data_IF_907481238400
#
_entry.id   IF_907481238400
#
_cell.length_a   1.000
_cell.length_b   1.000
_cell.length_c   1.000
_cell.angle_alpha   90.00
_cell.angle_beta   90.00
_cell.angle_gamma   90.00
#
_symmetry.space_group_name_H-M   'P 1'
#
loop_
_entity.id
_entity.type
_entity.pdbx_description
1 polymer ?
#
# COMPACT_ATOMS: atom_id res chain seq x y z
N UNK A 1 31.05 4.66 7.26
CA UNK A 1 30.06 4.53 8.21
C UNK A 1 29.40 2.34 8.45
N UNK A 2 29.07 2.51 9.72
CA UNK A 2 28.53 0.60 10.12
C UNK A 2 27.38 0.91 9.88
N UNK A 3 26.57 0.44 8.66
CA UNK A 3 25.52 0.20 8.35
C UNK A 3 24.58 -0.68 9.06
N UNK A 4 25.16 -2.07 9.79
CA UNK A 4 24.37 -2.92 10.48
C UNK A 4 24.28 -1.79 12.07
N UNK A 5 25.07 -1.24 12.01
CA UNK A 5 25.06 -0.44 13.30
C UNK A 5 23.82 0.81 13.22
N UNK A 6 23.79 1.11 11.79
CA UNK A 6 22.35 2.42 11.35
C UNK A 6 21.65 1.58 11.71
N UNK A 7 21.47 0.67 11.27
CA UNK A 7 19.96 -0.20 11.26
C UNK A 7 19.48 -0.34 12.66
N UNK A 8 20.53 -1.01 13.76
CA UNK A 8 20.45 -1.27 14.58
C UNK A 8 19.92 0.39 15.37
N UNK A 9 20.27 1.57 15.40
CA UNK A 9 20.01 2.47 15.75
C UNK A 9 18.84 3.16 15.26
N UNK A 10 17.90 2.67 14.28
CA UNK A 10 16.52 2.82 13.31
C UNK A 10 15.69 2.04 14.51
N UNK A 11 16.15 0.50 14.65
CA UNK A 11 15.74 -0.05 15.50
C UNK A 11 15.38 0.38 17.19
N UNK A 12 16.22 0.66 17.50
CA UNK A 12 16.58 1.53 18.71
C UNK A 12 15.66 2.25 19.59
N UNK A 13 15.93 3.41 18.34
CA UNK A 13 15.31 4.47 18.04
C UNK A 13 13.40 4.73 18.34
N UNK A 14 13.27 3.83 17.15
CA UNK A 14 11.93 3.26 17.42
C UNK A 14 11.35 2.55 18.85
N UNK A 15 12.51 1.68 19.14
CA UNK A 15 12.41 0.88 20.04
C UNK A 15 12.14 2.25 21.37
N UNK A 16 12.98 2.91 21.50
CA UNK A 16 13.07 3.96 22.93
C UNK A 16 11.88 4.96 22.66
N UNK A 17 11.19 5.27 22.06
CA UNK A 17 9.89 6.08 21.55
C UNK A 17 8.38 4.71 22.14
N UNK A 18 8.57 3.61 21.51
CA UNK A 18 7.82 2.45 21.90
C UNK A 18 8.07 2.46 23.30
N UNK A 19 9.34 2.07 24.07
CA UNK A 19 9.37 1.99 25.64
C UNK A 19 8.49 2.97 26.04
N UNK A 20 8.33 4.45 25.64
CA UNK A 20 8.05 5.57 26.13
C UNK A 20 6.29 5.49 26.41
N UNK A 21 5.84 4.91 25.24
CA UNK A 21 4.77 4.70 25.06
C UNK A 21 4.16 3.89 25.85
N UNK A 22 4.52 2.75 26.12
CA UNK A 22 4.03 1.93 27.18
C UNK A 22 3.93 2.31 28.62
N UNK A 23 4.74 3.17 28.90
CA UNK A 23 5.02 3.74 30.27
C UNK A 23 3.79 4.24 30.38
N UNK A 24 3.53 4.92 29.60
CA UNK A 24 2.35 6.54 29.44
C UNK A 24 0.91 5.12 29.77
N UNK A 25 0.76 4.42 28.67
CA UNK A 25 -0.06 3.77 28.80
C UNK A 25 -0.43 2.59 29.90
N UNK A 26 0.63 2.27 30.63
CA UNK A 26 0.41 1.01 31.68
C UNK A 26 0.16 1.67 33.03
N UNK A 27 0.05 3.49 32.79
CA UNK A 27 0.13 4.19 33.73
C UNK A 27 -1.61 4.25 33.73
N UNK A 28 -1.92 4.71 32.40
CA UNK A 28 -3.50 4.46 32.29
C UNK A 28 -4.65 3.15 32.01
N UNK A 29 -3.90 2.06 31.98
CA UNK A 29 -4.39 0.71 32.13
C UNK A 29 -4.65 0.92 33.29
N UNK A 30 -3.77 1.04 34.52
CA UNK A 30 -4.04 0.61 36.26
C UNK A 30 -5.16 1.65 36.90
N UNK A 31 -5.22 2.96 35.72
CA UNK A 31 -6.54 3.89 36.70
C UNK A 31 -7.64 3.66 36.02
N UNK A 32 -7.44 3.33 34.66
CA UNK A 32 -9.24 3.06 33.35
C UNK A 32 -8.73 1.88 32.63
N UNK A 33 -8.86 0.28 33.17
CA UNK A 33 -8.36 -0.71 32.40
C UNK A 33 -9.51 -0.90 31.42
N UNK A 34 -10.80 -0.05 31.26
CA UNK A 34 -11.41 -0.64 29.95
C UNK A 34 -11.29 0.47 29.19
N UNK A 35 -10.98 1.78 29.34
CA UNK A 35 -11.23 2.71 28.52
C UNK A 35 -9.49 2.23 27.67
N UNK A 36 -10.27 2.15 26.21
CA UNK A 36 -9.26 1.86 25.18
C UNK A 36 -8.12 2.69 24.87
N UNK A 37 -6.84 2.36 24.51
CA UNK A 37 -5.51 3.28 24.67
C UNK A 37 -5.45 3.29 22.93
N UNK A 38 -4.90 3.85 22.30
CA UNK A 38 -4.16 4.26 20.80
C UNK A 38 -3.26 5.38 21.22
N UNK A 39 -1.86 5.12 19.93
CA UNK A 39 -1.54 6.51 19.67
C UNK A 39 -1.56 6.89 18.13
N UNK A 40 -1.72 8.02 17.63
CA UNK A 40 -1.58 8.29 16.12
C UNK A 40 -0.76 7.82 15.80
N UNK A 41 -0.78 6.81 14.45
CA UNK A 41 0.53 7.04 13.74
C UNK A 41 0.63 8.31 12.73
N UNK A 42 1.27 7.74 11.72
CA UNK A 42 2.00 8.89 10.71
C UNK A 42 2.18 7.89 9.04
N UNK A 43 1.23 6.75 9.39
CA UNK A 43 1.40 6.07 7.76
C UNK A 43 1.34 7.07 6.68
N UNK A 44 1.92 7.34 6.16
CA UNK A 44 2.00 7.93 5.15
C UNK A 44 3.36 9.31 3.97
N UNK A 45 3.78 8.74 3.20
CA UNK A 45 4.67 9.52 2.40
C UNK A 45 6.02 8.87 3.22
N UNK A 46 7.27 9.43 3.14
CA UNK A 46 8.55 9.11 3.57
C UNK A 46 8.56 8.99 5.06
N UNK A 47 7.32 9.11 5.89
CA UNK A 47 7.24 8.98 6.96
C UNK A 47 7.29 7.46 8.04
N UNK A 48 8.99 7.21 8.05
CA UNK A 48 9.79 6.04 8.51
C UNK A 48 10.22 5.63 9.99
N UNK A 49 10.09 7.07 10.77
CA UNK A 49 11.02 7.29 11.98
C UNK A 49 10.45 5.98 13.00
N UNK A 50 9.48 5.32 12.85
CA UNK A 50 9.12 4.18 13.90
C UNK A 50 8.52 2.96 13.14
N UNK A 51 9.10 1.63 13.46
CA UNK A 51 8.23 0.38 13.23
C UNK A 51 6.69 0.58 13.07
N UNK A 52 5.89 1.12 12.55
CA UNK A 52 4.70 1.09 13.08
C UNK A 52 3.85 -0.43 13.01
N UNK A 53 4.26 -1.71 12.18
CA UNK A 53 3.35 -2.94 12.60
C UNK A 53 3.84 -3.13 13.86
N UNK A 54 5.37 -3.11 14.47
CA UNK A 54 5.62 -3.53 15.66
C UNK A 54 5.21 -2.81 16.75
N UNK A 55 4.98 -1.24 16.74
CA UNK A 55 4.03 -0.57 18.08
C UNK A 55 2.39 -1.14 17.97
N UNK A 56 1.96 -1.79 16.81
CA UNK A 56 0.74 -2.05 17.06
C UNK A 56 0.19 -2.87 17.93
N UNK A 57 1.29 -3.60 18.30
CA UNK A 57 1.04 -4.72 19.65
C UNK A 57 1.42 -4.21 20.84
N UNK A 58 1.48 -2.63 20.92
CA UNK A 58 1.09 -2.02 22.01
C UNK A 58 0.30 -0.93 22.76
N UNK A 59 -1.01 -1.61 21.60
CA UNK A 59 -2.08 -0.65 21.81
C UNK A 59 -3.36 -1.18 21.26
N UNK A 60 -4.47 -1.00 21.54
CA UNK A 60 -6.10 -1.56 21.69
C UNK A 60 -6.55 -1.28 20.27
N UNK A 61 -6.62 -0.51 19.73
CA UNK A 61 -6.80 -0.28 18.14
C UNK A 61 -5.67 0.65 17.68
N UNK A 62 -5.48 0.48 16.39
CA UNK A 62 -4.64 1.69 15.31
C UNK A 62 -5.15 2.90 15.04
N UNK A 63 -4.73 3.52 15.01
CA UNK A 63 -5.12 4.99 14.91
C UNK A 63 -3.76 5.89 13.97
N UNK A 64 -4.29 6.50 13.16
CA UNK A 64 -3.11 6.88 11.89
C UNK A 64 -3.65 8.63 11.32
N UNK A 65 -3.03 9.62 11.07
CA UNK A 65 -2.42 10.34 10.72
C UNK A 65 -2.38 10.58 9.44
N UNK A 66 -3.30 11.19 8.08
CA UNK A 66 -2.75 11.16 7.08
C UNK A 66 -3.30 11.83 6.12
N UNK A 67 -2.21 12.86 5.35
CA UNK A 67 -2.38 14.33 4.76
C UNK A 67 -1.80 13.86 3.56
N UNK A 68 -2.66 14.19 2.57
CA UNK A 68 -2.13 14.05 0.95
C UNK A 68 -1.61 14.79 0.99
N UNK A 69 -0.42 14.44 -0.01
CA UNK A 69 0.79 15.49 -0.99
C UNK A 69 0.05 15.17 -2.23
N UNK A 70 0.12 16.73 -2.65
CA UNK A 70 -0.31 16.76 -4.31
C UNK A 70 0.87 16.32 -5.21
N UNK A 71 0.27 15.34 -6.01
CA UNK A 71 1.44 15.10 -6.83
C UNK A 71 0.45 13.93 -8.12
N UNK A 72 1.35 13.49 -8.64
CA UNK A 72 0.54 12.91 -9.84
C UNK A 72 0.13 11.39 -9.53
N UNK A 73 0.43 10.84 -8.62
CA UNK A 73 -0.28 9.62 -7.53
C UNK A 73 -0.93 10.21 -6.60
N UNK A 74 -1.34 11.24 -6.23
CA UNK A 74 -1.64 11.69 -5.24
C UNK A 74 -2.81 10.37 -4.70
N UNK A 75 -4.30 10.19 -5.44
CA UNK A 75 -4.93 9.22 -5.26
C UNK A 75 -4.08 8.39 -4.82
N UNK A 76 -3.58 7.24 -5.24
CA UNK A 76 -3.14 6.05 -5.17
C UNK A 76 -2.30 6.00 -3.87
N UNK A 77 -1.26 6.97 -3.79
CA UNK A 77 -0.77 7.08 -2.33
C UNK A 77 -1.74 7.54 -1.20
N UNK A 78 -2.86 7.99 -1.54
CA UNK A 78 -3.77 7.92 -0.05
C UNK A 78 -4.28 6.47 0.33
N UNK A 79 -5.12 5.58 -0.78
CA UNK A 79 -5.32 4.92 -1.28
C UNK A 79 -3.64 3.32 -0.31
N UNK A 80 -3.20 3.70 -0.84
CA UNK A 80 -1.97 3.28 -0.37
C UNK A 80 -2.01 3.24 1.16
N UNK A 81 -1.85 4.32 1.32
CA UNK A 81 -1.20 4.63 2.88
C UNK A 81 -2.65 3.84 4.06
N UNK A 82 -3.84 4.13 3.31
CA UNK A 82 -5.07 3.85 4.16
C UNK A 82 -5.16 2.01 4.07
N UNK A 83 -4.06 1.47 2.85
CA UNK A 83 -4.57 0.76 2.91
C UNK A 83 -3.35 -0.27 3.97
N UNK A 84 -2.23 0.35 3.79
CA UNK A 84 -0.86 -0.01 4.33
C UNK A 84 -1.38 -0.29 6.40
N UNK A 85 -2.04 0.89 6.81
CA UNK A 85 -2.82 1.12 7.98
C UNK A 85 -3.54 0.37 7.91
N UNK A 86 -4.57 -0.46 7.60
CA UNK A 86 -5.60 -1.39 7.23
C UNK A 86 -4.54 -2.71 7.36
N UNK A 87 -3.52 -2.99 6.93
CA UNK A 87 -2.65 -3.76 6.95
C UNK A 87 -2.14 -3.88 8.64
N UNK A 88 -1.35 -3.05 8.95
CA UNK A 88 -1.28 -2.84 9.89
C UNK A 88 -2.12 -3.30 11.16
N UNK A 89 -3.31 -2.69 11.29
CA UNK A 89 -4.60 -3.60 11.58
C UNK A 89 -4.64 -4.58 11.95
N UNK A 90 -4.39 -5.38 10.76
CA UNK A 90 -4.58 -6.80 10.60
C UNK A 90 -5.72 -6.93 9.84
N UNK A 91 -6.57 -6.34 9.06
CA UNK A 91 -7.54 -6.17 8.35
C UNK A 91 -9.16 -5.25 9.61
N UNK A 92 -8.46 -5.43 10.96
CA UNK A 92 -9.41 -5.18 11.59
C UNK A 92 -9.63 -3.65 11.54
N UNK A 93 -10.85 -3.26 12.05
CA UNK A 93 -11.22 -1.56 12.08
C UNK A 93 -10.42 -0.71 12.95
N UNK A 94 -9.45 0.25 12.30
CA UNK A 94 -9.13 1.30 12.85
C UNK A 94 -9.54 3.03 12.82
N UNK A 95 -8.48 3.96 13.06
CA UNK A 95 -9.12 5.28 13.15
C UNK A 95 -8.33 6.18 12.10
N UNK A 96 -8.88 6.91 11.72
CA UNK A 96 -8.62 8.04 10.72
C UNK A 96 -8.44 9.34 12.06
N UNK A 97 -7.55 9.14 12.89
CA UNK A 97 -7.45 10.21 14.07
C UNK A 97 -7.30 12.01 13.46
N UNK A 98 -6.85 11.86 12.47
CA UNK A 98 -6.41 13.45 11.67
C UNK A 98 -6.41 12.93 10.17
N UNK A 99 -6.97 14.11 9.35
CA UNK A 99 -6.36 14.25 8.22
C UNK A 99 -7.12 15.66 8.37
N UNK A 100 -6.85 16.90 7.00
CA UNK A 100 -7.44 17.92 6.40
C UNK A 100 -8.74 17.76 6.02
N UNK A 101 -9.60 19.11 6.49
CA UNK A 101 -10.78 19.13 5.41
C UNK A 101 -10.31 19.92 4.35
N UNK A 102 -9.21 20.75 4.08
CA UNK A 102 -8.45 21.18 2.96
C UNK A 102 -7.17 21.04 2.98
N UNK A 103 -6.69 22.20 3.02
CA UNK A 103 -5.46 22.51 2.44
C UNK A 103 -4.70 22.74 3.54
N UNK A 104 -3.41 22.29 4.33
CA UNK A 104 -2.50 21.92 5.76
C UNK A 104 -1.61 23.38 5.33
N UNK A 105 -0.61 23.67 6.13
CA UNK A 105 0.16 24.57 6.29
C UNK A 105 1.65 24.67 6.59
N UNK A 106 1.90 23.53 6.12
CA UNK A 106 3.34 23.36 6.56
C UNK A 106 4.25 22.21 5.14
N UNK A 107 3.48 22.34 4.16
CA UNK A 107 3.91 21.93 2.50
C UNK A 107 4.72 22.86 1.92
N UNK A 108 4.97 22.59 1.25
CA UNK A 108 5.77 23.87 -0.14
C UNK A 108 4.71 24.69 -0.25
N UNK A 109 3.96 24.01 -1.00
CA UNK A 109 2.92 24.81 -1.46
C UNK A 109 1.11 24.10 -0.94
N UNK A 110 0.65 24.91 0.33
CA UNK A 110 -0.43 24.07 0.91
C UNK A 110 -1.77 24.65 -0.63
N UNK A 111 -2.44 23.27 -1.37
CA UNK A 111 -2.93 23.68 -2.06
C UNK A 111 -4.54 23.23 -1.37
N UNK A 112 -5.53 23.59 -1.33
CA UNK A 112 -6.82 23.41 -1.32
C UNK A 112 -7.21 22.16 -1.76
N UNK A 113 -8.44 21.10 -1.27
CA UNK A 113 -8.70 20.29 -1.65
C UNK A 113 -10.24 21.29 -2.90
N UNK A 114 -10.20 20.34 -3.69
CA UNK A 114 -11.12 20.58 -4.90
C UNK A 114 -12.95 20.31 -4.22
N UNK A 115 -14.16 20.80 -4.29
CA UNK A 115 -15.71 20.44 -4.06
C UNK A 115 -15.40 18.48 -4.70
N UNK A 116 -16.02 18.06 -3.16
CA UNK A 116 -16.17 16.63 -3.41
C UNK A 116 -14.39 15.65 -2.56
N UNK A 117 -13.72 16.33 -2.45
CA UNK A 117 -12.32 16.21 -2.40
C UNK A 117 -12.42 15.43 -0.78
N UNK A 118 -13.20 16.45 0.12
CA UNK A 118 -13.05 15.95 0.99
C UNK A 118 -13.90 14.89 1.72
N UNK A 119 -15.48 15.15 1.13
CA UNK A 119 -15.98 13.50 1.04
C UNK A 119 -15.13 12.30 0.70
N UNK A 120 -14.67 12.58 -0.37
CA UNK A 120 -13.83 11.01 -1.63
C UNK A 120 -12.99 10.54 -0.35
N UNK A 121 -11.91 11.72 0.32
CA UNK A 121 -10.21 11.20 0.76
C UNK A 121 -11.32 10.49 1.81
N UNK A 122 -12.48 10.96 2.42
CA UNK A 122 -12.80 10.46 3.86
C UNK A 122 -13.25 8.61 3.95
N UNK A 123 -14.29 8.52 3.13
CA UNK A 123 -14.76 7.66 2.28
C UNK A 123 -14.03 6.86 1.98
N UNK A 124 -12.50 6.82 1.27
CA UNK A 124 -11.40 5.96 0.98
C UNK A 124 -10.79 5.22 2.00
N UNK A 125 -10.65 6.32 3.19
CA UNK A 125 -9.92 5.89 4.46
C UNK A 125 -11.29 4.97 4.77
N UNK A 126 -12.64 5.13 4.93
CA UNK A 126 -13.82 4.13 5.37
C UNK A 126 -13.28 2.69 4.47
N UNK A 127 -13.69 2.78 3.39
CA UNK A 127 -13.69 1.85 2.21
C UNK A 127 -12.23 0.54 2.63
N UNK A 128 -11.13 1.46 3.47
CA UNK A 128 -9.85 0.36 3.73
C UNK A 128 -9.90 0.11 5.54
N UNK A 129 -11.51 0.46 6.06
CA UNK A 129 -11.33 -0.19 6.82
C UNK A 129 -11.43 0.63 8.34
N UNK A 130 -11.45 2.36 8.13
CA UNK A 130 -11.47 3.25 8.99
C UNK A 130 -12.99 3.22 9.53
N UNK A 131 -13.25 3.19 11.50
CA UNK A 131 -14.78 3.48 11.92
C UNK A 131 -14.76 4.47 12.09
N UNK A 132 -13.55 5.35 12.21
CA UNK A 132 -13.63 6.89 12.48
C UNK A 132 -12.72 7.96 11.34
N UNK A 133 -13.73 9.24 11.49
CA UNK A 133 -13.38 10.15 10.46
C UNK A 133 -12.83 11.22 11.22
N UNK A 134 -11.87 11.55 11.50
CA UNK A 134 -11.25 12.67 12.65
C UNK A 134 -10.87 13.42 11.68
N UNK A 135 -10.23 14.79 12.23
CA UNK A 135 -10.03 15.81 11.72
C UNK A 135 -8.95 17.03 12.30
N UNK A 136 -8.02 17.01 12.32
CA UNK A 136 -6.97 17.99 12.57
C UNK A 136 -7.47 19.40 11.57
N UNK A 137 -8.57 20.15 12.72
CA UNK A 137 -9.22 20.71 13.94
C UNK A 137 -10.53 20.71 13.98
N UNK A 138 -10.65 21.02 14.75
CA UNK A 138 -12.52 21.13 14.81
C UNK A 138 -12.78 22.58 14.29
N UNK A 139 -11.77 23.64 15.02
CA UNK A 139 -11.99 24.99 14.82
C UNK A 139 -10.58 25.28 14.55
N UNK A 140 -10.44 26.36 13.34
CA UNK A 140 -9.35 27.03 12.75
C UNK A 140 -8.48 27.62 13.73
N UNK A 141 -7.54 27.61 14.03
CA UNK A 141 -6.44 28.47 15.27
C UNK A 141 -6.52 30.13 14.96
N UNK A 142 -6.88 30.81 15.77
CA UNK A 142 -6.59 31.96 15.19
C UNK A 142 -5.35 32.69 15.30
N UNK A 143 -4.49 32.05 16.05
CA UNK A 143 -3.01 32.09 16.90
C UNK A 143 -2.03 31.13 16.23
N UNK A 144 -0.58 30.93 16.27
CA UNK A 144 0.28 30.01 16.41
C UNK A 144 0.47 29.60 14.66
N UNK A 145 1.39 28.78 14.91
CA UNK A 145 2.12 27.97 13.59
C UNK A 145 1.10 27.66 12.93
N UNK A 146 0.12 26.94 12.87
CA UNK A 146 -0.75 26.17 12.47
C UNK A 146 -2.11 27.24 12.20
N UNK A 147 -2.34 28.35 12.44
CA UNK A 147 -3.52 28.84 11.83
C UNK A 147 -3.92 28.81 10.41
N UNK A 148 -2.94 28.52 9.70
CA UNK A 148 -3.02 28.42 8.52
C UNK A 148 -3.59 26.80 8.00
N UNK A 149 -3.53 26.06 8.68
CA UNK A 149 -4.20 24.64 8.84
C UNK A 149 -5.61 24.78 8.64
N UNK A 150 -6.37 23.75 8.21
CA UNK A 150 -7.73 23.91 7.89
C UNK A 150 -8.55 23.37 8.83
N UNK A 151 -9.54 23.51 8.88
CA UNK A 151 -10.35 23.01 10.22
C UNK A 151 -11.55 22.76 9.60
N UNK A 152 -12.94 22.05 10.40
CA UNK A 152 -13.82 21.72 10.05
C UNK A 152 -14.73 23.05 10.12
N UNK A 153 -14.59 24.18 11.34
CA UNK A 153 -14.91 25.57 11.42
C UNK A 153 -13.55 26.30 10.98
N UNK A 154 -13.58 26.70 9.51
CA UNK A 154 -12.71 27.86 9.36
C UNK A 154 -12.85 28.88 10.02
N UNK A 155 -11.64 30.12 9.54
CA UNK A 155 -12.31 31.46 10.05
C UNK A 155 -13.26 32.00 9.36
N UNK A 156 -14.06 31.58 8.40
CA UNK A 156 -14.88 32.25 8.22
C UNK A 156 -16.06 31.57 8.30
N UNK A 157 -16.16 30.88 9.72
CA UNK A 157 -17.32 30.33 11.03
C UNK A 157 -18.44 29.37 9.80
N UNK A 158 -19.61 29.11 9.99
CA UNK A 158 -20.42 27.71 9.50
C UNK A 158 -20.93 28.29 8.60
N UNK A 159 -21.13 29.75 8.22
CA UNK A 159 -21.32 30.47 6.81
C UNK A 159 -20.19 29.98 5.78
N UNK A 160 -19.55 28.86 5.59
CA UNK A 160 -18.66 28.79 4.82
C UNK A 160 -18.96 27.16 3.75
N UNK A 161 -18.28 26.82 2.46
CA UNK A 161 -18.77 25.98 1.99
C UNK A 161 -18.50 24.36 2.72
N UNK A 162 -16.51 25.02 2.78
CA UNK A 162 -16.16 23.94 3.74
C UNK A 162 -16.94 23.20 5.08
N UNK A 163 -17.64 24.63 5.98
CA UNK A 163 -18.50 23.63 7.34
C UNK A 163 -19.50 22.92 6.59
N UNK A 164 -20.34 23.20 5.77
CA UNK A 164 -21.11 22.64 4.84
C UNK A 164 -21.51 21.33 3.91
N UNK A 165 -19.89 21.25 3.49
CA UNK A 165 -19.00 19.84 2.98
C UNK A 165 -18.87 19.23 4.33
N UNK A 166 -18.30 19.26 5.50
CA UNK A 166 -17.96 18.23 6.68
C UNK A 166 -19.65 18.38 7.15
N UNK A 167 -20.59 19.14 7.71
CA UNK A 167 -22.02 18.41 7.89
C UNK A 167 -22.01 17.50 7.03
N UNK A 168 -22.31 17.62 5.94
CA UNK A 168 -23.06 16.48 4.96
C UNK A 168 -22.14 15.27 4.91
N UNK A 169 -20.74 15.05 5.03
CA UNK A 169 -20.06 13.99 5.59
C UNK A 169 -20.56 13.59 6.22
N UNK A 170 -20.78 14.54 7.37
CA UNK A 170 -21.48 13.67 9.03
C UNK A 170 -22.61 12.92 8.56
N UNK A 171 -23.41 13.51 7.53
CA UNK A 171 -25.03 12.91 7.33
C UNK A 171 -24.70 11.51 6.50
N UNK A 172 -23.80 11.47 5.52
CA UNK A 172 -23.46 10.40 5.01
C UNK A 172 -22.73 9.57 5.67
N UNK A 173 -21.74 9.51 6.82
CA UNK A 173 -21.48 8.37 7.84
C UNK A 173 -22.10 7.79 8.92
N UNK A 174 -23.62 8.78 9.18
CA UNK A 174 -24.65 8.03 9.28
C UNK A 174 -25.70 7.02 8.39
N UNK A 175 -25.97 7.67 7.10
CA UNK A 175 -26.09 6.77 7.11
C UNK A 175 -25.34 5.05 6.20
N UNK A 176 -24.10 5.53 6.43
CA UNK A 176 -23.15 4.55 6.60
C UNK A 176 -23.00 3.71 7.71
N UNK A 177 -23.50 3.93 9.03
CA UNK A 177 -23.55 3.47 10.11
C UNK A 177 -23.31 1.74 9.99
N UNK A 178 -24.38 1.11 9.07
CA UNK A 178 -24.45 -0.10 9.32
C UNK A 178 -22.84 -1.10 8.83
N UNK A 179 -21.84 0.16 8.55
CA UNK A 179 -20.41 -0.63 8.05
C UNK A 179 -19.58 -0.86 9.11
N UNK A 180 -20.03 0.55 10.35
CA UNK A 180 -18.88 -0.06 11.51
C UNK A 180 -19.15 -1.17 11.94
N UNK A 181 -17.79 -1.83 12.90
CA UNK A 181 -17.55 -3.07 13.00
C UNK A 181 -17.27 -4.19 12.08
N UNK A 182 -17.39 -3.61 10.86
CA UNK A 182 -17.10 -4.80 9.68
C UNK A 182 -15.35 -4.46 9.27
N UNK A 183 -15.04 -5.48 8.88
CA UNK A 183 -13.18 -6.16 8.51
C UNK A 183 -13.60 -5.77 7.06
N UNK A 184 -12.33 -5.93 6.45
CA UNK A 184 -11.67 -5.29 5.09
C UNK A 184 -11.71 -7.38 4.75
N UNK A 185 -12.75 -7.16 3.78
CA UNK A 185 -12.30 -8.93 3.26
C UNK A 185 -10.90 -8.86 2.63
N UNK A 186 -10.04 -9.97 2.82
CA UNK A 186 -8.70 -10.05 2.25
C UNK A 186 -8.59 -10.13 0.52
N UNK A 187 -8.07 -9.27 0.18
CA UNK A 187 -7.68 -9.48 -1.55
C UNK A 187 -7.20 -10.49 -1.99
N UNK A 188 -7.33 -10.77 -3.12
CA UNK A 188 -6.24 -12.00 -3.86
C UNK A 188 -4.88 -12.10 -4.16
N UNK A 189 -4.58 -10.66 -3.80
CA UNK A 189 -3.11 -10.29 -3.91
C UNK A 189 -2.74 -9.58 -2.79
N UNK A 190 -1.63 -9.77 -2.23
CA UNK A 190 -0.62 -8.64 -1.32
C UNK A 190 0.50 -8.40 -1.69
N UNK A 191 0.63 -6.86 -1.43
CA UNK A 191 1.74 -6.39 -1.58
C UNK A 191 3.09 -6.77 0.19
N UNK A 192 3.83 -7.12 0.04
CA UNK A 192 4.97 -7.23 1.32
C UNK A 192 5.50 -5.49 1.44
N UNK A 193 5.43 -5.18 2.61
CA UNK A 193 6.16 -3.89 3.00
C UNK A 193 6.38 -4.26 4.54
N UNK A 194 8.02 -3.92 4.36
CA UNK A 194 8.75 -4.26 5.63
C UNK A 194 9.71 -3.08 5.84
N UNK A 195 9.68 -2.45 6.99
CA UNK A 195 10.49 -1.98 7.51
C UNK A 195 12.30 -1.47 7.73
N UNK A 196 12.06 -2.91 8.13
CA UNK A 196 13.61 -2.78 7.99
C UNK A 196 14.45 -3.08 6.78
N UNK A 197 13.84 -3.67 5.59
CA UNK A 197 13.96 -3.51 4.74
C UNK A 197 14.10 -1.99 3.53
N UNK A 198 12.99 -1.33 4.31
CA UNK A 198 13.12 0.14 3.86
C UNK A 198 13.90 1.04 4.89
N UNK A 199 14.62 0.51 5.47
CA UNK A 199 15.75 1.35 6.58
C UNK A 199 16.89 0.91 5.58
N UNK A 200 16.95 0.05 5.72
CA UNK A 200 18.60 -0.88 5.06
C UNK A 200 18.37 -1.05 3.74
N UNK A 201 17.83 -0.70 2.57
CA UNK A 201 18.13 -0.50 0.87
C UNK A 201 18.09 0.81 1.32
N UNK A 202 18.17 2.22 1.53
CA UNK A 202 18.33 3.37 1.55
C UNK A 202 18.91 4.05 2.30
N UNK A 203 19.71 3.41 2.48
CA UNK A 203 21.10 3.58 3.63
C UNK A 203 22.27 3.87 2.80
N UNK A 204 23.39 4.78 2.88
CA UNK A 204 24.13 5.56 2.39
C UNK A 204 25.32 4.18 1.66
N UNK A 205 26.32 4.52 0.64
CA UNK A 205 26.98 3.54 0.22
C UNK A 205 26.37 2.11 -0.31
N UNK A 206 24.95 2.16 -1.16
CA UNK A 206 24.51 1.13 -1.38
C UNK A 206 24.41 1.04 -3.30
N UNK A 207 24.58 0.05 -3.91
CA UNK A 207 24.82 0.05 -5.60
C UNK A 207 24.16 1.50 -6.19
N UNK A 208 22.81 2.32 -5.65
CA UNK A 208 22.37 3.42 -5.95
C UNK A 208 22.01 3.81 -4.78
N UNK A 209 21.84 5.71 -4.66
CA UNK A 209 21.46 6.17 -3.45
C UNK A 209 19.83 6.78 -4.24
N UNK A 210 19.62 6.29 -5.30
CA UNK A 210 18.22 6.81 -6.21
C UNK A 210 16.99 6.04 -5.79
N UNK A 211 17.25 4.70 -5.04
CA UNK A 211 16.32 3.95 -4.68
C UNK A 211 15.52 4.50 -3.55
N UNK A 212 13.94 4.88 -3.94
CA UNK A 212 12.92 4.95 -3.35
C UNK A 212 11.94 3.59 -2.61
N UNK A 213 12.26 2.85 -1.84
CA UNK A 213 11.68 1.70 -1.45
C UNK A 213 10.15 1.38 -1.50
N UNK A 214 9.60 2.84 -1.36
CA UNK A 214 8.02 3.23 -0.88
C UNK A 214 7.55 3.46 -2.25
N UNK A 215 7.82 4.30 -3.42
CA UNK A 215 7.80 4.36 -4.47
C UNK A 215 7.42 3.36 -5.60
N UNK A 216 8.53 2.49 -5.19
CA UNK A 216 8.46 0.93 -6.03
C UNK A 216 7.22 0.14 -5.37
N UNK A 217 7.10 0.06 -3.87
CA UNK A 217 5.81 -0.49 -3.76
C UNK A 217 4.27 0.30 -4.14
N UNK A 218 4.58 1.70 -4.47
CA UNK A 218 3.05 2.23 -4.57
C UNK A 218 3.28 1.63 -6.02
N UNK A 219 4.06 2.05 -7.34
CA UNK A 219 4.44 1.71 -8.31
C UNK A 219 3.49 0.61 -8.84
N UNK A 220 3.64 -0.66 -8.03
CA UNK A 220 3.42 -2.13 -8.16
C UNK A 220 1.72 -2.05 -7.76
N UNK A 221 1.39 -0.68 -6.57
CA UNK A 221 -0.17 -1.16 -5.94
C UNK A 221 -0.86 -0.13 -7.24
N UNK A 222 0.07 0.86 -7.81
CA UNK A 222 -0.92 1.59 -8.46
C UNK A 222 -1.73 0.97 -10.10
N UNK A 223 -0.08 -0.24 -10.19
CA UNK A 223 -0.24 -1.05 -11.50
C UNK A 223 -1.25 -2.15 -11.62
N UNK A 224 -1.69 -2.67 -9.95
CA UNK A 224 -3.10 -3.61 -9.75
C UNK A 224 -4.24 -2.56 -9.81
N UNK A 225 -3.84 -1.59 -9.14
CA UNK A 225 -5.48 -0.20 -9.71
C UNK A 225 -5.77 0.00 -11.03
N UNK A 226 -4.98 0.33 -11.61
CA UNK A 226 -4.60 0.28 -13.04
C UNK A 226 -5.41 -0.82 -13.70
N UNK A 227 -5.42 -1.91 -13.19
CA UNK A 227 -6.26 -3.12 -13.83
C UNK A 227 -7.02 -3.63 -13.44
N UNK A 228 -7.85 -2.83 -11.93
CA UNK A 228 -9.17 -3.25 -11.50
C UNK A 228 -8.97 -4.38 -10.92
N UNK A 229 -7.17 -4.77 -10.11
CA UNK A 229 -7.43 -5.85 -9.20
C UNK A 229 -7.51 -5.38 -7.85
N UNK A 230 -7.98 -5.78 -6.95
CA UNK A 230 -7.86 -5.10 -5.24
C UNK A 230 -6.36 -6.07 -4.87
N UNK A 231 -6.07 -5.33 -4.33
CA UNK A 231 -4.41 -5.78 -3.45
C UNK A 231 -4.71 -5.19 -1.98
N UNK A 232 -4.16 -6.09 -1.27
CA UNK A 232 -3.46 -5.88 0.54
C UNK A 232 -2.45 -5.07 0.31
N UNK A 233 -2.28 -4.04 1.29
CA UNK A 233 -0.16 -4.07 1.12
C UNK A 233 -0.41 -4.41 2.82
N UNK A 234 0.65 -5.53 2.92
CA UNK A 234 0.78 -6.39 4.52
C UNK A 234 1.94 -6.08 4.73
N UNK A 235 2.50 -6.48 5.91
CA UNK A 235 3.80 -6.25 6.68
C UNK A 235 3.68 -8.16 7.10
N UNK A 236 5.24 -8.19 6.79
CA UNK A 236 5.62 -9.38 6.88
C UNK A 236 5.29 -9.80 8.32
N UNK A 237 4.74 -9.78 9.06
CA UNK A 237 3.97 -9.90 10.18
C UNK A 237 2.64 -10.29 10.23
N UNK A 238 2.30 -10.54 9.21
CA UNK A 238 0.82 -11.10 8.69
C UNK A 238 0.84 -12.25 8.39
N UNK A 239 -0.55 -13.02 8.28
CA UNK A 239 -0.81 -13.89 7.62
C UNK A 239 -0.56 -14.33 6.30
N UNK A 240 0.65 -14.49 5.83
CA UNK A 240 0.71 -14.18 4.25
C UNK A 240 0.16 -15.34 3.44
N UNK A 241 -0.78 -16.29 3.72
CA UNK A 241 -0.95 -17.63 3.38
C UNK A 241 -2.61 -17.10 2.78
N UNK A 242 -3.52 -16.06 2.90
CA UNK A 242 -4.49 -15.54 2.87
C UNK A 242 -4.11 -15.06 1.94
N UNK A 243 -3.36 -14.66 0.43
CA UNK A 243 -3.15 -13.96 -0.67
C UNK A 243 -2.73 -15.08 -1.57
N UNK A 244 -3.52 -15.01 -2.68
CA UNK A 244 -3.21 -16.07 -3.99
C UNK A 244 -1.60 -15.99 -4.36
N UNK A 245 -1.47 -14.62 -4.43
CA UNK A 245 -0.06 -13.70 -5.25
C UNK A 245 0.77 -12.72 -3.94
N UNK A 246 1.79 -12.91 -3.64
CA UNK A 246 2.82 -12.27 -2.81
C UNK A 246 3.41 -11.74 -3.85
N UNK A 247 3.11 -9.85 -3.72
CA UNK A 247 4.50 -8.97 -4.52
C UNK A 247 5.23 -8.55 -3.11
N UNK A 248 6.31 -8.73 -3.35
CA UNK A 248 7.74 -8.31 -2.31
C UNK A 248 8.54 -7.44 -3.14
N UNK A 249 8.01 -6.69 -3.16
CA UNK A 249 9.10 -5.29 -3.84
C UNK A 249 10.14 -4.79 -3.10
N UNK A 250 11.61 -5.08 -3.46
CA UNK A 250 12.79 -5.03 -2.78
C UNK A 250 12.87 -5.56 -1.70
N UNK A 251 12.41 -6.47 -1.54
CA UNK A 251 12.25 -6.92 0.08
C UNK A 251 14.09 -7.46 0.68
N UNK A 252 14.51 -6.38 1.05
CA UNK A 252 15.70 -6.50 0.81
C UNK A 252 16.61 -7.45 1.88
N UNK A 253 16.46 -7.03 3.39
CA UNK A 253 16.31 -7.57 4.39
C UNK A 253 14.94 -8.99 5.01
N UNK A 254 15.92 -10.10 4.51
CA UNK A 254 15.47 -11.32 4.50
C UNK A 254 15.98 -12.92 5.44
N UNK A 255 15.49 -12.70 6.62
CA UNK A 255 15.98 -13.65 8.14
C UNK A 255 15.53 -14.84 7.48
N UNK A 256 16.55 -15.74 8.07
CA UNK A 256 16.50 -17.56 7.39
C UNK A 256 15.02 -17.67 7.31
N UNK A 257 14.02 -17.38 8.56
CA UNK A 257 13.45 -18.17 9.16
C UNK A 257 11.77 -17.37 7.86
N UNK A 258 11.99 -15.89 7.35
CA UNK A 258 11.05 -15.21 6.69
C UNK A 258 11.45 -16.30 5.54
N UNK A 259 12.86 -16.61 4.96
CA UNK A 259 12.88 -17.47 3.69
C UNK A 259 12.34 -18.12 3.70
N UNK A 260 12.26 -19.23 4.85
CA UNK A 260 11.45 -20.58 4.77
C UNK A 260 9.99 -20.32 4.54
N UNK A 261 9.56 -19.71 5.10
CA UNK A 261 8.63 -19.53 5.08
C UNK A 261 7.44 -18.70 3.49
N UNK A 262 8.47 -18.13 2.80
CA UNK A 262 8.02 -17.73 1.93
C UNK A 262 8.32 -18.90 0.62
N UNK A 263 9.53 -19.93 0.71
CA UNK A 263 9.33 -21.00 0.26
C UNK A 263 8.51 -21.71 0.37
N UNK A 264 7.67 -22.18 1.60
CA UNK A 264 6.45 -22.66 2.29
C UNK A 264 5.21 -22.22 1.00
N UNK A 265 5.48 -21.07 1.53
CA UNK A 265 4.11 -20.35 0.74
C UNK A 265 4.04 -20.70 -0.87
N UNK A 266 5.02 -20.93 -1.24
CA UNK A 266 5.10 -21.02 -3.03
C UNK A 266 4.64 -22.34 -3.21
N UNK A 267 5.49 -22.90 -2.44
CA UNK A 267 5.73 -24.57 -2.47
C UNK A 267 4.05 -25.27 -2.40
N UNK A 268 3.34 -24.65 -1.40
CA UNK A 268 1.75 -24.81 -1.27
C UNK A 268 0.99 -24.20 -1.89
N UNK A 269 1.36 -23.60 -3.10
CA UNK A 269 0.33 -22.60 -4.02
C UNK A 269 0.00 -21.45 -3.86
N UNK A 270 1.02 -20.82 -3.13
CA UNK A 270 1.37 -19.97 -3.19
C UNK A 270 1.81 -19.06 -4.65
N UNK A 271 1.57 -18.01 -5.27
CA UNK A 271 2.65 -16.95 -5.95
C UNK A 271 3.52 -16.20 -5.42
N UNK A 272 4.67 -16.47 -5.71
CA UNK A 272 5.30 -15.34 -5.35
C UNK A 272 5.78 -14.54 -5.81
N UNK A 273 6.09 -13.14 -6.09
CA UNK A 273 6.76 -12.16 -7.04
C UNK A 273 7.96 -11.43 -6.18
N UNK A 274 9.03 -11.58 -6.53
CA UNK A 274 9.78 -10.49 -5.91
C UNK A 274 10.90 -9.81 -6.79
N UNK A 275 11.21 -8.66 -6.43
CA UNK A 275 12.17 -8.06 -7.55
C UNK A 275 13.60 -7.90 -7.05
N UNK A 276 14.46 -7.01 -7.96
CA UNK A 276 15.30 -6.67 -8.01
C UNK A 276 15.78 -6.00 -6.47
N UNK A 277 17.24 -6.24 -6.19
CA UNK A 277 17.79 -5.91 -4.24
C UNK A 277 16.76 -6.61 -3.34
N UNK A 278 16.27 -7.68 -3.56
CA UNK A 278 15.58 -8.73 -2.66
C UNK A 278 16.31 -9.68 -2.22
N UNK A 279 15.71 -10.03 -1.01
CA UNK A 279 16.94 -11.51 -0.55
C UNK A 279 18.49 -11.09 -0.30
N UNK A 280 18.95 -10.00 0.20
CA UNK A 280 20.48 -9.35 -0.23
C UNK A 280 21.02 -9.85 1.21
N UNK A 281 20.56 -9.74 2.23
CA UNK A 281 20.60 -9.20 3.32
C UNK A 281 19.79 -10.11 4.60
N UNK A 282 20.31 -10.59 5.53
CA UNK A 282 19.92 -11.16 6.77
C UNK A 282 19.12 -10.29 7.83
N UNK A 283 18.74 -10.39 9.11
CA UNK A 283 18.32 -9.26 9.70
C UNK A 283 19.38 -8.31 10.37
N UNK A 284 20.85 -8.67 10.45
CA UNK A 284 22.05 -7.81 10.67
C UNK A 284 22.31 -7.21 9.70
N UNK A 285 21.53 -7.31 8.73
CA UNK A 285 22.35 -6.47 6.99
C UNK A 285 23.46 -7.23 6.54
N UNK A 286 24.04 -8.55 6.64
CA UNK A 286 24.76 -9.11 6.40
C UNK A 286 24.17 -9.88 4.99
N UNK A 287 25.38 -10.11 3.94
CA UNK A 287 25.17 -10.44 2.95
C UNK A 287 25.00 -12.46 2.60
N UNK A 288 24.04 -12.68 2.23
CA UNK A 288 23.71 -13.92 2.04
C UNK A 288 24.58 -14.56 0.55
N UNK A 289 25.61 -14.83 1.31
CA UNK A 289 27.07 -15.43 0.30
C UNK A 289 26.37 -16.45 -0.43
N UNK A 290 26.96 -16.43 -1.90
CA UNK A 290 27.32 -17.58 -2.96
C UNK A 290 26.36 -16.87 -4.18
N UNK A 291 26.27 -15.60 -4.22
CA UNK A 291 25.59 -14.94 -5.21
C UNK A 291 23.83 -14.52 -5.13
N UNK A 292 23.83 -13.64 -5.81
CA UNK A 292 21.84 -12.87 -5.31
C UNK A 292 20.95 -13.90 -6.00
N UNK A 293 20.00 -13.29 -5.68
CA UNK A 293 19.04 -12.93 -4.56
C UNK A 293 19.12 -14.03 -3.19
N UNK A 294 20.50 -13.83 -2.21
CA UNK A 294 20.94 -15.21 -1.33
C UNK A 294 20.02 -16.19 -0.22
N UNK A 295 19.22 -15.19 -0.20
CA UNK A 295 17.64 -15.87 0.60
C UNK A 295 17.00 -16.62 -0.06
N UNK A 296 16.51 -16.56 -1.24
CA UNK A 296 15.54 -16.77 -2.11
C UNK A 296 16.26 -17.22 -3.58
N UNK A 297 17.08 -17.25 -4.19
CA UNK A 297 18.00 -17.52 -5.36
C UNK A 297 17.53 -19.14 -5.55
N UNK A 298 17.73 -20.39 -4.47
CA UNK A 298 17.05 -21.39 -5.14
C UNK A 298 15.77 -21.93 -5.24
N UNK A 299 14.94 -21.12 -4.51
CA UNK A 299 13.84 -20.84 -4.63
C UNK A 299 13.02 -20.44 -6.11
N UNK A 300 13.70 -19.47 -6.45
CA UNK A 300 13.70 -19.04 -7.46
C UNK A 300 14.62 -19.30 -8.97
N UNK A 301 15.40 -20.16 -8.91
CA UNK A 301 15.96 -20.78 -9.36
C UNK A 301 17.44 -19.91 -10.75
N UNK A 302 17.44 -18.81 -10.16
CA UNK A 302 18.13 -17.87 -11.03
C UNK A 302 19.78 -17.73 -9.52
N UNK A 303 20.53 -16.93 -10.14
CA UNK A 303 21.49 -16.43 -9.62
C UNK A 303 21.84 -15.09 -10.60
N UNK A 304 22.28 -14.33 -9.32
CA UNK A 304 22.64 -12.84 -9.49
C UNK A 304 24.82 -12.67 -9.48
N UNK A 305 25.48 -12.70 -10.32
CA UNK A 305 26.65 -12.08 -9.85
C UNK A 305 27.12 -11.02 -9.36
N UNK A 306 26.80 -10.02 -10.19
CA UNK A 306 26.39 -8.38 -9.87
C UNK A 306 25.61 -7.48 -10.19
N UNK A 307 24.81 -6.83 -9.60
CA UNK A 307 23.83 -5.57 -9.57
C UNK A 307 24.65 -4.82 -10.92
N UNK A 308 23.32 -4.37 -11.09
CA UNK A 308 23.75 -3.55 -12.79
C UNK A 308 22.90 -1.89 -12.35
N UNK A 309 22.87 -1.32 -11.72
CA UNK A 309 22.66 -0.21 -11.42
C UNK A 309 22.41 0.80 -12.84
N UNK A 310 21.25 1.69 -12.94
CA UNK A 310 21.60 2.72 -14.03
C UNK A 310 21.70 4.15 -13.54
N UNK A 311 22.60 4.48 -14.23
CA UNK A 311 22.49 5.94 -14.01
C UNK A 311 20.66 7.08 -14.17
N UNK A 312 20.70 8.10 -13.39
CA UNK A 312 19.42 9.02 -13.27
C UNK A 312 19.30 9.49 -14.96
N UNK A 313 18.08 8.84 -15.65
CA UNK A 313 17.79 9.17 -16.67
C UNK A 313 18.23 8.06 -17.88
N UNK A 314 19.16 6.79 -17.32
CA UNK A 314 19.25 6.14 -18.44
C UNK A 314 18.31 4.93 -18.45
N UNK A 315 17.97 4.16 -19.45
CA UNK A 315 16.43 2.99 -19.46
C UNK A 315 17.38 1.98 -20.36
N UNK A 316 16.88 1.19 -20.01
CA UNK A 316 16.38 -0.23 -20.93
C UNK A 316 15.54 -0.89 -21.34
N UNK A 317 15.32 -1.16 -22.82
CA UNK A 317 14.07 -1.59 -23.39
C UNK A 317 14.06 -3.50 -23.04
N UNK A 318 13.09 -4.07 -22.86
CA UNK A 318 12.87 -5.16 -22.56
C UNK A 318 12.16 -5.70 -24.21
N UNK A 319 11.95 -7.14 -24.21
CA UNK A 319 11.81 -7.46 -25.58
C UNK A 319 10.01 -7.65 -25.39
N UNK A 320 9.35 -7.57 -24.75
CA UNK A 320 7.88 -7.42 -24.25
C UNK A 320 7.68 -5.58 -24.59
N UNK A 321 8.30 -4.88 -25.07
CA UNK A 321 8.05 -3.38 -24.85
C UNK A 321 7.84 -2.61 -23.88
N UNK A 322 8.14 -3.61 -23.09
CA UNK A 322 8.16 -2.22 -21.43
C UNK A 322 9.96 -1.71 -21.85
N UNK A 323 9.78 -1.17 -20.21
CA UNK A 323 11.07 -0.17 -20.38
C UNK A 323 11.54 0.41 -19.08
N UNK A 324 12.77 -0.77 -18.45
CA UNK A 324 13.07 -0.50 -17.21
C UNK A 324 14.40 0.37 -17.03
N UNK A 325 14.32 1.12 -15.83
CA UNK A 325 14.84 2.00 -15.40
C UNK A 325 15.43 2.05 -13.72
N UNK A 326 16.53 2.46 -12.90
CA UNK A 326 17.23 2.54 -11.91
C UNK A 326 18.14 1.31 -11.39
N UNK A 327 17.88 0.18 -11.93
CA UNK A 327 18.45 -1.42 -11.79
C UNK A 327 18.20 -2.26 -13.11
N UNK A 328 19.58 -2.84 -13.29
CA UNK A 328 19.14 -4.32 -13.92
C UNK A 328 20.15 -5.32 -13.01
N UNK A 329 19.80 -6.73 -13.66
CA UNK A 329 20.48 -7.76 -12.80
C UNK A 329 21.39 -8.64 -13.74
N UNK A 330 22.43 -9.03 -13.25
CA UNK A 330 23.12 -10.42 -14.63
C UNK A 330 22.87 -11.38 -14.10
N UNK A 331 21.27 -11.19 -14.68
CA UNK A 331 21.00 -13.00 -14.33
C UNK A 331 21.69 -14.57 -15.20
N UNK A 332 21.83 -15.25 -13.97
CA UNK A 332 21.90 -16.90 -14.62
C UNK A 332 20.95 -17.31 -14.40
N UNK A 333 19.70 -18.17 -15.18
CA UNK A 333 19.51 -19.15 -14.85
C UNK A 333 20.16 -20.39 -14.26
N UNK A 334 19.40 -21.13 -13.57
CA UNK A 334 19.92 -22.16 -12.38
C UNK A 334 19.68 -23.52 -12.51
N UNK A 335 17.94 -23.08 -12.69
CA UNK A 335 17.20 -24.50 -12.61
C UNK A 335 16.46 -24.80 -13.76
N UNK A 336 16.47 -25.80 -14.44
CA UNK A 336 15.88 -26.18 -15.70
C UNK A 336 14.26 -25.90 -16.00
N UNK A 337 13.73 -25.40 -14.87
CA UNK A 337 12.44 -25.43 -14.60
C UNK A 337 12.03 -23.87 -14.84
N UNK A 338 12.90 -23.13 -14.48
CA UNK A 338 12.75 -21.76 -14.49
C UNK A 338 12.38 -21.24 -15.93
N UNK A 339 11.38 -20.62 -16.24
CA UNK A 339 11.20 -20.33 -17.83
C UNK A 339 11.65 -18.10 -17.18
N UNK A 340 12.06 -17.81 -18.54
CA UNK A 340 12.37 -16.64 -18.93
C UNK A 340 10.74 -16.08 -19.24
N UNK A 341 10.44 -15.03 -18.93
CA UNK A 341 8.70 -14.35 -19.21
C UNK A 341 9.48 -13.23 -20.26
N UNK A 342 10.71 -12.46 -20.25
CA UNK A 342 11.35 -11.42 -20.77
C UNK A 342 13.31 -11.19 -20.81
N UNK A 343 13.40 -10.48 -21.81
CA UNK A 343 15.11 -10.27 -21.43
C UNK A 343 15.00 -8.61 -22.14
N UNK A 344 16.26 -8.16 -21.35
CA UNK A 344 17.17 -7.19 -22.27
C UNK A 344 17.29 -7.18 -23.34
N UNK A 345 16.61 -6.13 -24.13
CA UNK A 345 16.97 -5.56 -25.41
C UNK A 345 18.13 -4.87 -25.51
N UNK A 346 18.42 -3.72 -24.78
CA UNK A 346 19.10 -3.38 -24.83
C UNK A 346 19.97 -2.69 -23.00
N UNK A 347 21.34 -2.38 -23.04
CA UNK A 347 21.64 -2.10 -21.87
C UNK A 347 23.30 -2.71 -21.79
N UNK A 348 23.68 -3.07 -20.78
CA UNK A 348 24.63 -3.51 -20.62
C UNK A 348 24.44 -5.06 -20.05
N UNK A 349 22.85 -5.62 -19.75
CA UNK A 349 22.15 -6.44 -19.64
C UNK A 349 21.83 -7.80 -20.43
N UNK A 350 22.21 -6.98 -22.31
CA UNK A 350 21.12 -7.52 -23.60
C UNK A 350 20.95 -8.39 -23.87
N UNK A 351 19.95 -8.97 -24.11
CA UNK A 351 20.44 -11.11 -24.48
C UNK A 351 20.27 -11.85 -23.43
N UNK A 352 20.28 -10.92 -21.49
CA UNK A 352 20.12 -11.73 -20.65
C UNK A 352 18.70 -11.70 -19.56
N UNK A 353 18.19 -12.51 -19.01
CA UNK A 353 16.65 -12.93 -18.36
C UNK A 353 16.17 -11.56 -17.54
N UNK A 354 15.18 -10.98 -17.83
CA UNK A 354 14.98 -9.77 -17.07
C UNK A 354 13.71 -9.76 -16.12
N UNK A 355 13.01 -10.74 -16.74
CA UNK A 355 11.90 -11.19 -15.61
C UNK A 355 11.68 -12.82 -15.98
N UNK A 356 11.41 -13.45 -14.88
CA UNK A 356 11.91 -14.82 -14.99
C UNK A 356 10.56 -15.55 -14.10
N UNK A 357 10.15 -16.62 -13.72
CA UNK A 357 8.98 -17.57 -12.94
C UNK A 357 9.73 -18.84 -13.08
N UNK A 358 9.45 -19.25 -11.75
CA UNK A 358 9.85 -20.89 -11.98
C UNK A 358 8.44 -21.53 -11.33
N UNK A 359 7.88 -22.76 -11.85
CA UNK A 359 7.19 -23.37 -10.92
C UNK A 359 7.80 -24.04 -9.75
N UNK A 360 6.82 -23.87 -9.10
CA UNK A 360 7.49 -24.86 -7.56
C UNK A 360 6.12 -25.38 -6.50
N UNK A 361 6.18 -26.42 -6.24
CA UNK A 361 5.47 -27.62 -5.57
C UNK A 361 3.96 -27.40 -6.36
N UNK A 362 2.53 -26.66 -5.59
CA UNK A 362 1.73 -25.80 -6.71
C UNK A 362 1.86 -24.72 -6.62
N UNK A 363 2.66 -23.55 -6.94
CA UNK A 363 2.51 -22.51 -7.00
C UNK A 363 4.13 -22.01 -7.86
N UNK A 364 4.56 -21.08 -7.46
CA UNK A 364 5.57 -20.32 -8.31
C UNK A 364 6.35 -19.31 -7.64
N UNK A 365 7.09 -18.75 -8.20
CA UNK A 365 8.65 -18.03 -7.66
C UNK A 365 8.81 -17.36 -8.37
N UNK A 366 8.18 -15.84 -9.03
CA UNK A 366 9.09 -14.56 -9.92
C UNK A 366 9.63 -13.75 -9.53
N UNK A 367 10.90 -13.83 -10.75
CA UNK A 367 11.87 -12.19 -10.21
C UNK A 367 11.80 -11.02 -11.24
N UNK A 368 11.38 -10.29 -11.08
CA UNK A 368 11.30 -8.88 -12.24
C UNK A 368 12.56 -8.07 -11.24
N UNK A 369 13.79 -7.87 -12.55
CA UNK A 369 14.85 -7.99 -12.32
C UNK A 369 15.39 -5.78 -12.52
N UNK A 370 14.62 -5.05 -12.99
CA UNK A 370 14.33 -3.93 -13.03
C UNK A 370 13.32 -2.83 -12.39
N UNK A 371 13.26 -1.72 -12.74
CA UNK A 371 12.01 -0.79 -12.30
C UNK A 371 11.21 -0.35 -13.42
N UNK A 372 10.36 -1.01 -13.61
CA UNK A 372 9.23 -0.49 -14.88
C UNK A 372 8.59 0.64 -14.19
N UNK A 373 7.98 0.90 -13.26
CA UNK A 373 7.09 1.97 -12.83
C UNK A 373 5.85 1.08 -13.03
N UNK A 374 4.74 1.97 -12.64
CA UNK A 374 3.75 1.36 -12.49
C UNK A 374 2.71 1.06 -14.18
N UNK A 375 3.10 1.86 -15.13
CA UNK A 375 3.18 1.59 -16.61
C UNK A 375 3.25 0.40 -16.99
N UNK A 376 4.72 0.14 -17.04
CA UNK A 376 5.34 -1.34 -17.14
C UNK A 376 4.67 -2.66 -16.62
N UNK A 377 4.38 -2.26 -15.23
CA UNK A 377 4.14 -3.18 -13.91
C UNK A 377 2.36 -3.85 -14.80
N UNK A 378 2.01 -2.72 -14.99
CA UNK A 378 0.48 -2.85 -15.83
C UNK A 378 0.29 -4.05 -16.93
N UNK A 379 1.16 -3.76 -17.80
CA UNK A 379 1.70 -4.57 -18.90
C UNK A 379 1.82 -5.98 -18.31
N UNK A 380 2.94 -5.89 -17.57
CA UNK A 380 3.61 -7.32 -17.00
C UNK A 380 2.94 -8.26 -16.11
N UNK A 381 1.99 -7.20 -15.04
CA UNK A 381 1.27 -7.84 -14.28
C UNK A 381 -0.19 -9.43 -14.55
N UNK A 382 -0.70 -9.33 -15.78
CA UNK A 382 -1.52 -10.17 -16.44
C UNK A 382 -0.68 -11.48 -16.45
N UNK A 383 0.54 -11.77 -16.51
CA UNK A 383 1.43 -12.92 -17.06
C UNK A 383 1.67 -13.29 -15.73
N UNK A 384 1.63 -12.38 -14.47
CA UNK A 384 2.04 -13.15 -13.29
C UNK A 384 1.19 -13.23 -12.66
N UNK A 385 -0.53 -12.82 -12.69
CA UNK A 385 -0.94 -13.22 -12.12
C UNK A 385 -2.42 -14.20 -12.61
N UNK A 386 -1.98 -14.61 -13.87
CA UNK A 386 -2.37 -15.11 -14.51
C UNK A 386 -2.88 -17.12 -14.12
N UNK A 387 -1.42 -17.68 -13.69
CA UNK A 387 -1.47 -18.68 -13.10
C UNK A 387 -2.19 -19.12 -11.59
N UNK A 388 -2.32 -17.75 -10.90
CA UNK A 388 -3.16 -17.71 -10.20
C UNK A 388 -4.78 -17.67 -10.05
N UNK A 389 -5.06 -17.45 -11.45
CA UNK A 389 -6.56 -17.13 -11.71
C UNK A 389 -6.84 -16.14 -11.03
N UNK A 390 -6.34 -14.97 -10.48
CA UNK A 390 -6.98 -13.38 -10.12
C UNK A 390 -7.29 -12.88 -11.29
N UNK A 391 -8.29 -12.10 -10.88
CA UNK A 391 -8.64 -11.74 -12.35
C UNK A 391 -9.87 -10.49 -11.42
N UNK A 392 -9.91 -8.83 -12.55
CA UNK A 392 -10.79 -8.36 -11.87
C UNK A 392 -12.25 -8.65 -11.77
N UNK A 393 -12.43 -7.70 -10.67
CA UNK A 393 -14.09 -8.30 -10.23
C UNK A 393 -14.84 -7.44 -10.63
N UNK A 394 -14.10 -6.33 -11.22
CA UNK A 394 -15.09 -5.08 -11.95
C UNK A 394 -15.61 -4.98 -13.28
N UNK A 395 -16.60 -4.33 -13.62
CA UNK A 395 -16.87 -4.61 -15.31
C UNK A 395 -15.41 -3.72 -15.54
N UNK A 396 -15.66 -4.59 -17.58
CA UNK A 396 -14.52 -4.02 -17.90
C UNK A 396 -14.17 -2.65 -18.14
N UNK A 397 -15.20 -1.78 -18.28
CA UNK A 397 -15.17 -0.33 -18.92
C UNK A 397 -15.02 0.24 -17.46
N UNK A 398 -14.56 -0.28 -16.01
CA UNK A 398 -14.36 0.57 -14.77
C UNK A 398 -13.04 -0.06 -14.38
N UNK A 399 -12.58 -0.66 -15.10
CA UNK A 399 -11.03 -1.28 -14.50
C UNK A 399 -9.64 0.48 -15.26
N UNK A 400 -9.30 0.18 -14.00
CA UNK A 400 -8.32 1.26 -14.14
C UNK A 400 -8.85 2.78 -14.05
N UNK A 401 -10.69 2.80 -13.83
CA UNK A 401 -10.98 4.05 -13.36
C UNK A 401 -12.00 4.25 -12.33
N UNK A 402 -11.65 2.97 -11.37
CA UNK A 402 -12.72 2.74 -10.38
C UNK A 402 -11.81 2.11 -9.43
N UNK A 403 -11.61 2.16 -8.38
CA UNK A 403 -10.91 1.90 -7.28
C UNK A 403 -12.43 0.79 -6.12
N UNK A 404 -11.89 -0.55 -6.40
CA UNK A 404 -12.60 -1.48 -5.22
C UNK A 404 -11.79 -1.78 -3.90
N UNK A 405 -12.84 -1.42 -2.78
CA UNK A 405 -12.82 -2.49 -1.95
C UNK A 405 -13.74 -2.80 -1.17
N UNK A 406 -13.63 -4.08 -0.32
CA UNK A 406 -14.34 -4.92 0.19
C UNK A 406 -14.49 -4.89 1.69
N UNK A 407 -15.47 -4.89 2.55
CA UNK A 407 -15.73 -4.97 4.14
C UNK A 407 -16.53 -5.78 4.34
N UNK A 408 -16.38 -6.37 5.26
CA UNK A 408 -17.19 -8.09 5.34
C UNK A 408 -17.57 -7.90 7.36
N UNK A 409 -18.99 -8.23 7.55
CA UNK A 409 -19.05 -7.83 9.03
C UNK A 409 -20.70 -8.24 9.13
N UNK A 410 -20.91 -8.86 10.54
CA UNK A 410 -22.52 -8.67 11.07
C UNK A 410 -23.89 -8.10 10.32
N UNK A 411 -23.38 -6.52 9.63
CA UNK A 411 -24.05 -6.07 8.65
C UNK A 411 -24.10 -6.13 7.28
N UNK A 412 -23.42 -7.37 7.36
CA UNK A 412 -23.42 -7.52 5.12
C UNK A 412 -22.06 -7.59 4.67
N UNK A 413 -22.34 -7.47 3.72
CA UNK A 413 -20.53 -7.08 2.40
C UNK A 413 -21.28 -6.20 2.14
N UNK A 414 -20.41 -4.81 2.53
CA UNK A 414 -20.11 -4.01 1.62
C UNK A 414 -18.88 -3.54 0.76
N UNK A 415 -19.32 -3.03 -0.61
CA UNK A 415 -18.59 -2.92 -1.78
C UNK A 415 -18.69 -1.29 -1.77
N UNK A 416 -17.21 -0.94 -1.68
CA UNK A 416 -16.85 0.80 -1.84
C UNK A 416 -16.10 0.76 -3.61
N UNK A 417 -16.72 1.66 -3.88
CA UNK A 417 -16.74 1.94 -5.56
C UNK A 417 -16.15 3.65 -5.52
N UNK A 418 -15.13 3.76 -5.48
CA UNK A 418 -14.10 5.14 -5.70
C UNK A 418 -13.78 5.98 -6.72
N UNK A 419 -14.17 6.64 -7.33
CA UNK A 419 -13.72 7.45 -8.94
C UNK A 419 -12.31 7.82 -8.51
N UNK A 420 -11.65 6.97 -9.52
CA UNK A 420 -9.88 7.30 -9.58
C UNK A 420 -9.94 8.31 -10.46
N UNK A 421 -10.79 9.22 -11.57
CA UNK A 421 -10.52 9.86 -12.80
C UNK A 421 -11.50 10.69 -12.64
N UNK A 422 -10.94 12.06 -13.47
CA UNK A 422 -12.07 13.50 -13.38
C UNK A 422 -13.13 13.35 -14.56
N UNK A 423 -13.35 12.37 -14.99
CA UNK A 423 -14.56 11.69 -15.48
C UNK A 423 -15.97 10.98 -14.76
N UNK A 424 -16.87 10.99 -15.71
CA UNK A 424 -18.08 10.09 -15.23
C UNK A 424 -17.50 8.97 -15.95
N UNK A 425 -17.99 7.92 -15.11
CA UNK A 425 -17.68 6.25 -14.49
C UNK A 425 -19.44 5.59 -14.75
N UNK A 426 -19.59 5.06 -15.72
CA UNK A 426 -20.84 4.24 -15.50
C UNK A 426 -20.49 2.86 -15.17
N UNK A 427 -21.85 2.54 -14.09
CA UNK A 427 -21.17 0.98 -13.60
C UNK A 427 -22.18 0.79 -13.89
N UNK A 428 -22.44 -0.84 -14.19
CA UNK A 428 -23.35 -1.94 -14.86
C UNK A 428 -23.00 -2.99 -14.45
N UNK A 429 -23.90 -3.99 -13.93
CA UNK A 429 -23.91 -4.98 -13.77
C UNK A 429 -23.39 -5.68 -12.60
N UNK A 430 -23.12 -4.37 -11.71
CA UNK A 430 -23.37 -4.48 -10.00
C UNK A 430 -24.63 -4.49 -9.51
N UNK A 431 -24.16 -5.65 -8.46
CA UNK A 431 -25.72 -6.21 -7.51
C UNK A 431 -25.25 -5.58 -6.56
N UNK A 432 -26.51 -4.89 -5.72
CA UNK A 432 -26.32 -4.77 -3.86
C UNK A 432 -27.65 -3.82 -3.94
N UNK A 433 -28.14 -3.40 -2.34
CA UNK A 433 -28.29 -2.31 -2.05
C UNK A 433 -27.38 -1.23 -1.94
N UNK A 434 -28.13 0.14 -2.89
CA UNK A 434 -27.40 1.20 -2.95
C UNK A 434 -27.54 2.30 -1.52
N UNK A 435 -26.47 2.01 -0.48
CA UNK A 435 -26.26 2.54 0.55
C UNK A 435 -25.94 4.16 0.15
N UNK A 436 -25.09 4.48 -1.06
CA UNK A 436 -24.43 5.69 -1.46
C UNK A 436 -23.77 5.72 -2.36
N UNK A 437 -24.41 6.66 -3.47
CA UNK A 437 -24.14 7.00 -4.99
C UNK A 437 -25.20 7.32 -6.01
N UNK A 438 -24.64 7.78 -6.75
CA UNK A 438 -25.81 8.33 -7.65
C UNK A 438 -26.17 7.99 -8.62
N UNK A 439 -27.44 7.67 -9.49
CA UNK A 439 -27.61 6.49 -10.51
C UNK A 439 -28.45 7.69 -11.25
N UNK A 440 -28.32 7.07 -12.80
CA UNK A 440 -28.55 7.71 -14.32
C UNK A 440 -30.08 7.82 -13.96
N UNK A 441 -30.73 8.06 -15.10
CA UNK A 441 -31.99 7.89 -16.08
C UNK A 441 -32.29 6.68 -15.78
N UNK A 442 -31.54 6.01 -15.93
CA UNK A 442 -32.14 4.25 -15.94
C UNK A 442 -31.85 3.35 -15.21
N UNK A 443 -31.15 4.38 -13.66
CA UNK A 443 -30.98 3.52 -12.71
C UNK A 443 -30.04 3.20 -12.36
N UNK A 444 -28.94 3.11 -12.89
CA UNK A 444 -27.68 2.43 -13.36
C UNK A 444 -26.86 3.45 -12.39
N UNK A 445 -26.28 2.86 -11.80
CA UNK A 445 -25.06 3.82 -10.48
C UNK A 445 -23.54 4.38 -12.05
N UNK A 446 -23.83 5.58 -11.35
CA UNK A 446 -22.90 6.55 -11.84
C UNK A 446 -21.81 7.31 -10.84
N UNK A 447 -20.81 7.14 -10.80
CA UNK A 447 -19.72 8.12 -10.29
C UNK A 447 -19.28 9.25 -11.06
N UNK A 448 -19.68 9.81 -10.47
CA UNK A 448 -19.14 11.76 -10.73
C UNK A 448 -17.82 11.69 -10.48
N UNK A 449 -16.78 12.57 -10.69
CA UNK A 449 -15.57 13.01 -10.65
C UNK A 449 -15.72 13.18 -9.02
N UNK A 450 -14.66 12.01 -8.25
CA UNK A 450 -14.89 12.11 -6.93
C UNK A 450 -15.91 11.50 -5.81
N UNK A 451 -16.84 11.34 -6.82
CA UNK A 451 -17.78 10.36 -5.67
C UNK A 451 -16.93 9.12 -5.66
N UNK A 452 -18.07 8.42 -4.33
CA UNK A 452 -17.90 6.93 -3.68
C UNK A 452 -19.21 6.89 -4.18
N UNK A 453 -19.15 5.56 -3.73
CA UNK A 453 -20.71 4.68 -3.94
C UNK A 453 -20.53 3.06 -3.26
N UNK A 454 -21.50 3.35 -2.15
CA UNK A 454 -21.29 1.49 -1.31
C UNK A 454 -22.72 1.05 -1.73
N UNK A 455 -22.25 0.03 -2.02
CA UNK A 455 -23.42 -1.13 -2.15
C UNK A 455 -23.18 -2.47 -1.25
N UNK A 456 -24.43 -2.41 -0.65
CA UNK A 456 -24.81 -3.70 0.53
C UNK A 456 -25.38 -5.20 -0.37
N UNK A 457 -24.73 -5.87 0.28
CA UNK A 457 -24.60 -7.06 -0.16
C UNK A 457 -24.92 -8.33 0.71
N UNK A 458 -26.21 -9.59 0.50
CA UNK A 458 -26.27 -10.34 1.65
C UNK A 458 -25.14 -10.74 1.90
N UNK A 459 -24.38 -11.48 3.60
CA UNK A 459 -23.48 -11.90 3.68
C UNK A 459 -23.27 -13.20 2.70
N UNK A 460 -22.26 -13.74 2.41
CA UNK A 460 -22.38 -14.89 1.38
C UNK A 460 -21.87 -15.95 2.53
#
# INVERSE_FOLDING_TARGET
PNPTQQLDFKRFSSNALKEYLRAERDILRRITPDVPITTNFMVMGGTKGMNYPDWAGEIDFVSNDHYVHPGPQDRDELSFSANLTSGIAGGRPWFLMEHSTSAVNWQPVNVAKRPGELARDSLLHVAHGADAVCYFQWRQSAAGAEKYHSAMVPHAGEDSDLFRAVVALGDTLKTLAPVAGSEREPAPVGIVFDWDSWWASEQDSHPTSLLDYRQEALDWYSALLALGIRADVVTTRADLDRHRVLIAPVLHVVPADLAKELTRYAENGGHLVTTYFSGIVDENDHIWLGGYPGALRDLLGIRIEEFGPLLAGDTVELDDSTTGTLWTDRITVTAPETEVLSHYRTGGQAGRPAVTRRPTGSGSAAYVSTRLGAEGLAALLPRLLGPAGVESELPAEARGSVEQTVRSGPGGRFRFLVNRTDQAVPLTGLTGDVLLGATDADGALVLHPRDVAVLRQPAT
#
